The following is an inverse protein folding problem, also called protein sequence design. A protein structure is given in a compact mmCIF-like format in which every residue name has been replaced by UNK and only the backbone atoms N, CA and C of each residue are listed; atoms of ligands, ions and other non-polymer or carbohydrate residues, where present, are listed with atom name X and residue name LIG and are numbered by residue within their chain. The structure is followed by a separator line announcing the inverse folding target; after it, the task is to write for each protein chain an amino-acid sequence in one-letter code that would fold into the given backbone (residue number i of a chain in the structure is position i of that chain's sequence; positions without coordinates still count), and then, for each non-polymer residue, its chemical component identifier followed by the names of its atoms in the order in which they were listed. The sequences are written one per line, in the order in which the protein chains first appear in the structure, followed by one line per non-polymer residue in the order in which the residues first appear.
data_IF_651128152097
#
_entry.id   IF_651128152097
#
_cell.length_a   1.000
_cell.length_b   1.000
_cell.length_c   1.000
_cell.angle_alpha   90.00
_cell.angle_beta   90.00
_cell.angle_gamma   90.00
#
_symmetry.space_group_name_H-M   'P 1'
#
loop_
_entity.id
_entity.type
_entity.pdbx_description
1 polymer ?
#
# COMPACT_ATOMS: atom_id res chain seq x y z
N UNK A 1 3.34 -3.84 8.32
CA UNK A 1 2.57 -3.67 9.65
C UNK A 1 1.81 -4.99 9.48
N UNK A 2 2.48 -5.14 10.84
CA UNK A 2 1.88 -6.81 11.20
C UNK A 2 0.52 -7.00 12.10
N UNK A 3 -0.50 -6.27 11.68
CA UNK A 3 -1.75 -5.91 12.30
C UNK A 3 -2.89 -6.04 11.25
N UNK A 4 -3.64 -7.00 12.29
CA UNK A 4 -4.85 -7.61 10.69
C UNK A 4 -6.04 -7.02 11.84
N UNK A 5 -6.88 -6.41 10.96
CA UNK A 5 -8.36 -5.47 11.12
C UNK A 5 -9.50 -6.25 10.19
N UNK A 6 -10.66 -7.02 11.34
CA UNK A 6 -11.76 -7.51 10.23
C UNK A 6 -12.61 -6.19 9.63
N UNK A 7 -13.54 -7.05 8.47
CA UNK A 7 -14.19 -6.00 7.23
C UNK A 7 -15.30 -5.15 8.57
N UNK A 8 -15.69 -5.83 9.68
CA UNK A 8 -16.79 -5.10 10.11
C UNK A 8 -16.13 -4.42 11.16
N UNK A 9 -14.75 -4.10 11.67
CA UNK A 9 -14.06 -2.83 12.59
C UNK A 9 -14.02 -1.59 11.62
N UNK A 10 -13.55 -2.18 10.34
CA UNK A 10 -12.79 -1.18 9.04
C UNK A 10 -14.49 -0.36 8.76
N UNK A 11 -14.36 1.27 8.91
CA UNK A 11 -15.40 1.93 8.00
C UNK A 11 -14.86 2.81 6.92
N UNK A 12 -14.98 2.50 5.61
CA UNK A 12 -14.87 3.14 4.43
C UNK A 12 -15.97 5.07 4.36
N UNK A 13 -15.11 6.05 4.05
CA UNK A 13 -15.78 6.83 3.68
C UNK A 13 -17.21 6.49 2.80
N UNK A 14 -18.38 7.41 3.18
CA UNK A 14 -19.54 6.98 2.68
C UNK A 14 -20.05 7.33 1.08
N UNK A 15 -19.17 8.24 0.62
CA UNK A 15 -18.62 7.95 -0.70
C UNK A 15 -17.43 6.91 -1.47
N UNK A 16 -18.38 6.34 -2.25
CA UNK A 16 -17.54 5.46 -2.88
C UNK A 16 -15.95 6.01 -3.75
N UNK A 17 -15.19 5.45 -3.39
CA UNK A 17 -13.71 5.56 -3.83
C UNK A 17 -13.52 4.85 -5.69
N UNK A 18 -14.10 5.74 -6.29
CA UNK A 18 -13.66 5.62 -7.34
C UNK A 18 -12.77 6.40 -8.31
N UNK A 19 -11.68 6.84 -7.48
CA UNK A 19 -10.63 7.55 -8.20
C UNK A 19 -9.23 7.17 -7.28
N UNK A 20 -8.23 7.82 -7.71
CA UNK A 20 -6.85 7.26 -7.08
C UNK A 20 -6.26 8.17 -6.35
N UNK A 21 -5.45 7.90 -5.38
CA UNK A 21 -5.41 8.97 -4.24
C UNK A 21 -5.08 8.46 -3.35
N UNK A 22 -4.92 9.35 -2.16
CA UNK A 22 -4.80 9.62 -0.69
C UNK A 22 -6.29 9.80 0.07
N UNK A 23 -6.68 8.99 0.71
CA UNK A 23 -7.82 8.81 1.34
C UNK A 23 -8.03 8.37 3.32
N UNK A 24 -8.50 8.21 3.87
CA UNK A 24 -8.88 7.52 5.19
C UNK A 24 -9.66 6.47 5.66
N UNK A 25 -9.55 5.93 6.21
CA UNK A 25 -10.54 4.94 7.23
C UNK A 25 -10.48 5.18 8.26
N UNK A 26 -11.99 4.27 9.00
CA UNK A 26 -11.81 4.48 10.23
C UNK A 26 -12.03 2.86 10.57
N UNK A 27 -10.94 2.80 11.84
CA UNK A 27 -10.86 1.25 12.53
C UNK A 27 -11.65 1.54 13.75
N UNK A 28 -12.59 0.90 14.17
CA UNK A 28 -12.87 0.62 15.93
C UNK A 28 -12.08 -0.42 16.05
N UNK A 29 -11.53 -0.47 17.19
CA UNK A 29 -10.62 -1.72 18.11
C UNK A 29 -11.68 -1.26 19.38
N UNK A 30 -12.14 -3.11 19.78
CA UNK A 30 -13.13 -3.43 20.30
C UNK A 30 -14.32 -2.88 20.72
N UNK A 31 -15.39 -2.19 19.67
CA UNK A 31 -16.14 -1.37 20.01
C UNK A 31 -16.32 -0.18 20.44
N UNK A 32 -14.98 0.64 21.08
CA UNK A 32 -14.98 1.53 21.58
C UNK A 32 -13.84 2.85 20.88
N UNK A 33 -13.12 2.80 20.73
CA UNK A 33 -12.07 3.27 20.06
C UNK A 33 -12.27 3.45 18.69
N UNK A 34 -12.11 4.48 18.51
CA UNK A 34 -12.07 4.66 16.47
C UNK A 34 -10.71 5.74 16.09
N UNK A 35 -10.19 5.11 15.54
CA UNK A 35 -8.71 5.35 14.81
C UNK A 35 -8.86 5.63 13.04
N UNK A 36 -8.43 6.58 13.07
CA UNK A 36 -8.36 7.36 11.55
C UNK A 36 -6.78 7.22 10.68
N UNK A 37 -7.21 6.07 10.09
CA UNK A 37 -5.67 5.54 9.42
C UNK A 37 -5.82 6.01 8.03
N UNK A 38 -4.56 6.13 7.12
CA UNK A 38 -4.13 6.59 5.84
C UNK A 38 -4.45 6.10 5.10
N UNK A 39 -4.86 5.97 4.03
CA UNK A 39 -5.15 4.76 3.01
C UNK A 39 -4.38 5.17 1.31
N UNK A 40 -3.53 4.13 0.78
CA UNK A 40 -4.14 4.77 -0.50
C UNK A 40 -4.02 4.39 -1.59
N UNK A 41 -5.37 4.54 -2.68
CA UNK A 41 -5.77 3.78 -3.38
C UNK A 41 -5.74 3.94 -4.85
N UNK A 42 -4.45 2.69 -5.29
CA UNK A 42 -3.37 3.07 -6.28
C UNK A 42 -3.84 2.16 -7.59
N UNK A 43 -3.60 1.80 -8.35
CA UNK A 43 -3.79 0.90 -9.39
C UNK A 43 -3.33 -0.75 -9.02
N UNK A 44 -4.50 -1.57 -9.28
CA UNK A 44 -4.68 -2.90 -8.56
C UNK A 44 -3.34 -3.84 -9.83
N UNK A 45 -2.18 -4.39 -9.30
CA UNK A 45 -1.58 -4.99 -9.93
C UNK A 45 -1.61 -6.76 -9.15
N UNK A 46 -1.66 -7.82 -10.43
CA UNK A 46 -1.86 -8.78 -9.89
C UNK A 46 -0.59 -9.29 -8.98
N UNK A 47 -0.07 -10.34 -8.06
CA UNK A 47 0.77 -10.45 -7.79
C UNK A 47 2.29 -10.53 -8.49
N UNK A 48 1.55 -11.66 -9.33
CA UNK A 48 3.26 -12.08 -10.19
C UNK A 48 3.67 -10.94 -10.61
N UNK A 49 3.07 -10.04 -11.94
CA UNK A 49 3.30 -8.83 -12.17
C UNK A 49 4.09 -7.70 -10.97
N UNK A 50 3.14 -7.75 -9.97
CA UNK A 50 4.05 -6.66 -8.53
C UNK A 50 5.77 -7.16 -8.44
N UNK A 51 5.56 -8.57 -8.17
CA UNK A 51 6.83 -9.36 -7.95
C UNK A 51 7.84 -9.10 -8.76
N UNK A 52 7.30 -9.24 -10.41
CA UNK A 52 8.43 -9.01 -11.28
C UNK A 52 8.99 -7.91 -11.35
N UNK A 53 7.92 -7.20 -11.62
CA UNK A 53 8.50 -5.37 -11.26
C UNK A 53 9.37 -4.87 -10.54
N UNK A 54 9.17 -5.28 -9.22
CA UNK A 54 10.18 -4.91 -8.09
C UNK A 54 11.25 -5.68 -8.20
N UNK A 55 11.45 -7.17 -8.82
CA UNK A 55 12.49 -7.55 -9.44
C UNK A 55 13.72 -6.92 -10.41
N UNK A 56 12.89 -6.47 -11.31
CA UNK A 56 13.04 -5.11 -12.28
C UNK A 56 14.22 -4.18 -12.03
N UNK A 57 13.29 -3.61 -10.63
CA UNK A 57 13.65 -2.10 -10.15
C UNK A 57 15.22 -2.63 -9.32
N UNK A 58 15.03 -3.50 -8.40
CA UNK A 58 16.29 -4.12 -7.55
C UNK A 58 17.29 -4.44 -8.82
N UNK A 59 17.42 -5.03 -9.75
CA UNK A 59 18.29 -5.35 -10.94
C UNK A 59 18.68 -4.08 -11.41
N UNK A 60 18.09 -2.98 -11.99
CA UNK A 60 18.39 -1.51 -12.47
C UNK A 60 19.13 -1.06 -11.23
N UNK A 61 18.97 -0.55 -9.82
CA UNK A 61 19.77 -0.52 -8.92
C UNK A 61 21.06 -0.99 -8.88
N UNK A 62 21.07 -2.29 -8.90
CA UNK A 62 22.53 -3.17 -8.54
C UNK A 62 23.26 -2.76 -9.80
N UNK A 63 22.75 -2.64 -11.12
CA UNK A 63 23.43 -2.51 -12.31
C UNK A 63 23.98 -0.90 -12.04
N UNK A 64 23.06 -0.10 -11.39
CA UNK A 64 23.53 1.60 -10.98
C UNK A 64 24.52 1.55 -9.74
N UNK A 65 24.60 1.18 -9.00
CA UNK A 65 25.59 0.67 -7.79
C UNK A 65 27.06 0.50 -8.31
N UNK A 66 26.59 -0.65 -9.57
CA UNK A 66 28.07 -1.36 -9.84
C UNK A 66 28.69 0.03 -10.67
N UNK A 67 27.79 0.71 -11.49
CA UNK A 67 28.63 1.65 -12.16
C UNK A 67 28.64 2.59 -11.96
N UNK A 68 28.12 2.80 -10.40
CA UNK A 68 28.97 4.42 -9.73
C UNK A 68 30.01 3.79 -9.30
N UNK A 69 30.33 2.51 -8.73
CA UNK A 69 31.87 1.75 -7.91
C UNK A 69 32.75 1.22 -9.40
N UNK A 70 32.65 1.92 -11.11
CA UNK A 70 33.71 1.89 -11.96
C UNK A 70 33.75 3.15 -12.02
N UNK A 71 33.32 4.30 -11.18
CA UNK A 71 33.67 5.61 -11.66
C UNK A 71 34.46 6.04 -10.66
#
# INVERSE_FOLDING_TARGET
LGVSVPPHALRLPEEPITRWGHFWCDVTVNGLDTVRVPMDVGQFLHPKTRRFRHWQEQQRQQLERSRERLL
#
